data_IF_262650400744
#
_entry.id   IF_262650400744
#
_cell.length_a   1.000
_cell.length_b   1.000
_cell.length_c   1.000
_cell.angle_alpha   90.00
_cell.angle_beta   90.00
_cell.angle_gamma   90.00
#
_symmetry.space_group_name_H-M   'P 1'
#
loop_
_entity.id
_entity.type
_entity.pdbx_description
1 polymer ?
#
# COMPACT_ATOMS: atom_id res chain seq x y z
N UNK A 1 18.08 2.83 -18.70
CA UNK A 1 17.65 2.44 -17.63
C UNK A 1 16.92 1.19 -17.88
N UNK A 2 17.22 -0.42 -17.35
CA UNK A 2 16.44 -1.60 -18.01
C UNK A 2 15.50 -2.11 -16.63
N UNK A 3 14.57 -2.69 -16.82
CA UNK A 3 13.54 -3.30 -16.14
C UNK A 3 14.32 -4.11 -14.55
N UNK A 4 15.23 -4.51 -14.93
CA UNK A 4 15.87 -4.97 -13.97
C UNK A 4 16.38 -4.19 -13.04
N UNK A 5 17.71 -2.96 -13.59
CA UNK A 5 17.85 -2.24 -12.77
C UNK A 5 17.16 -0.93 -12.19
N UNK A 6 15.42 -1.15 -12.74
CA UNK A 6 14.59 -0.02 -11.55
C UNK A 6 13.96 -1.04 -10.75
N UNK A 7 13.73 -2.60 -10.79
CA UNK A 7 13.18 -3.12 -9.87
C UNK A 7 13.80 -3.22 -8.66
N UNK A 8 15.79 -3.22 -8.87
CA UNK A 8 16.60 -3.69 -7.87
C UNK A 8 16.79 -2.11 -7.27
N UNK A 9 16.50 -0.94 -7.72
CA UNK A 9 16.57 0.16 -7.20
C UNK A 9 15.48 0.26 -5.71
N UNK A 10 15.89 1.14 -5.05
CA UNK A 10 14.47 1.80 -3.82
C UNK A 10 14.32 2.64 -4.02
N UNK A 11 13.08 3.04 -4.31
CA UNK A 11 12.99 4.18 -4.88
C UNK A 11 12.05 5.46 -3.65
N UNK A 12 12.11 6.31 -4.10
CA UNK A 12 10.64 7.00 -3.13
C UNK A 12 10.34 7.57 -4.35
N UNK A 13 8.88 8.45 -3.73
CA UNK A 13 8.10 8.95 -4.49
C UNK A 13 8.21 10.24 -4.99
N UNK A 14 9.09 11.01 -4.49
CA UNK A 14 9.75 12.12 -5.35
C UNK A 14 10.68 11.18 -6.53
N UNK A 15 11.59 10.80 -6.15
CA UNK A 15 12.34 10.23 -7.64
C UNK A 15 11.30 9.32 -8.46
N UNK A 16 10.69 8.72 -8.07
CA UNK A 16 9.08 8.28 -9.58
C UNK A 16 8.63 9.04 -9.87
N UNK A 17 8.55 10.06 -9.50
CA UNK A 17 7.62 11.32 -10.11
C UNK A 17 8.58 11.84 -10.83
N UNK A 18 10.19 12.22 -10.58
CA UNK A 18 10.89 13.01 -11.48
C UNK A 18 10.83 11.99 -12.35
N UNK A 19 11.28 10.86 -12.47
CA UNK A 19 11.38 9.70 -13.27
C UNK A 19 10.56 9.12 -14.55
N UNK A 20 9.27 9.43 -13.72
CA UNK A 20 7.87 9.90 -14.90
C UNK A 20 7.94 10.72 -15.82
N UNK A 21 8.04 11.96 -15.02
CA UNK A 21 8.15 13.49 -15.90
C UNK A 21 9.26 13.26 -16.33
N UNK A 22 10.45 12.97 -16.82
CA UNK A 22 11.53 12.71 -17.63
C UNK A 22 10.99 11.73 -18.84
N UNK A 23 10.47 11.03 -18.44
CA UNK A 23 9.88 9.77 -19.49
C UNK A 23 8.32 10.18 -20.23
N UNK A 24 8.04 11.31 -19.73
CA UNK A 24 6.76 11.81 -19.98
C UNK A 24 5.66 10.68 -20.12
N UNK A 25 5.85 10.07 -19.31
CA UNK A 25 4.57 9.16 -18.41
C UNK A 25 3.31 9.87 -17.82
N UNK A 26 2.02 10.40 -18.26
CA UNK A 26 1.43 10.95 -17.75
C UNK A 26 0.80 10.25 -16.25
N UNK A 27 0.62 11.00 -15.30
CA UNK A 27 -0.09 10.63 -13.51
C UNK A 27 -1.10 11.16 -13.33
N UNK A 28 -1.72 10.83 -12.44
CA UNK A 28 -2.66 12.20 -11.61
C UNK A 28 -1.55 12.33 -10.12
N UNK A 29 -1.60 13.58 -9.62
CA UNK A 29 -1.39 14.14 -8.56
C UNK A 29 -1.72 13.27 -7.53
N UNK A 30 -2.35 12.14 -7.04
CA UNK A 30 -3.28 11.43 -6.11
C UNK A 30 -2.37 9.58 -5.65
N UNK A 31 -1.22 9.38 -7.50
CA UNK A 31 -0.95 8.43 -7.42
C UNK A 31 -0.81 7.66 -6.55
N UNK A 32 -1.15 6.54 -5.87
CA UNK A 32 0.19 5.72 -5.15
C UNK A 32 1.68 5.31 -5.97
N UNK A 33 1.97 5.22 -4.72
CA UNK A 33 3.62 4.60 -5.05
C UNK A 33 3.72 3.25 -5.88
N UNK A 34 3.34 2.40 -5.47
CA UNK A 34 2.97 1.03 -6.24
C UNK A 34 2.39 1.24 -7.21
N UNK A 35 1.45 2.20 -7.43
CA UNK A 35 0.90 2.42 -8.71
C UNK A 35 1.53 3.20 -10.03
N UNK A 36 2.47 3.67 -9.68
CA UNK A 36 3.10 4.50 -10.19
C UNK A 36 4.11 3.88 -10.55
N UNK A 37 4.78 2.95 -10.02
CA UNK A 37 6.23 1.42 -9.80
C UNK A 37 5.47 1.03 -11.25
N UNK A 38 4.09 0.56 -11.14
CA UNK A 38 3.81 -0.26 -11.93
C UNK A 38 3.68 0.17 -13.78
N UNK A 39 3.07 1.24 -13.25
CA UNK A 39 2.88 2.16 -14.60
C UNK A 39 4.29 2.78 -15.23
N UNK A 40 5.64 2.57 -14.38
CA UNK A 40 6.80 2.93 -15.11
C UNK A 40 7.48 0.92 -15.52
N UNK A 41 7.19 0.42 -14.95
CA UNK A 41 7.41 -1.31 -15.50
C UNK A 41 7.23 -1.44 -16.42
N UNK A 42 5.75 -1.02 -16.67
CA UNK A 42 5.02 -1.47 -17.68
C UNK A 42 5.54 -0.45 -19.09
N UNK A 43 5.94 0.84 -19.13
CA UNK A 43 6.51 1.28 -19.58
C UNK A 43 7.95 1.29 -20.57
N UNK A 44 8.59 0.76 -18.98
CA UNK A 44 10.19 -0.26 -19.67
C UNK A 44 10.13 -1.56 -20.04
N UNK A 45 8.66 -1.98 -20.21
CA UNK A 45 8.80 -3.65 -20.48
C UNK A 45 8.50 -3.64 -22.11
N UNK A 46 7.17 -2.68 -22.29
CA UNK A 46 6.47 -2.40 -23.54
C UNK A 46 6.55 -1.13 -24.22
N UNK A 47 7.55 0.08 -23.90
CA UNK A 47 7.42 1.23 -24.18
C UNK A 47 5.76 2.15 -24.46
N UNK A 48 4.56 1.32 -23.89
CA UNK A 48 3.57 1.83 -24.17
C UNK A 48 3.20 2.61 -22.52
N UNK A 49 2.11 3.86 -23.21
CA UNK A 49 1.68 4.52 -21.38
C UNK A 49 0.55 4.05 -21.71
N UNK A 50 -0.01 3.23 -20.58
CA UNK A 50 -1.29 3.21 -20.62
C UNK A 50 -2.06 4.29 -19.70
N UNK A 51 -2.97 5.00 -20.87
CA UNK A 51 -3.88 5.72 -19.83
C UNK A 51 -4.76 5.60 -19.07
N UNK A 52 -4.72 5.45 -17.91
CA UNK A 52 -5.34 5.54 -16.73
C UNK A 52 -6.85 6.45 -17.31
N UNK A 53 -8.34 6.07 -17.15
CA UNK A 53 -8.97 7.08 -17.15
C UNK A 53 -8.38 8.16 -15.77
N UNK A 54 -8.67 9.53 -16.05
CA UNK A 54 -8.92 10.26 -14.81
C UNK A 54 -10.17 10.24 -13.86
N UNK A 55 -10.08 9.48 -12.46
CA UNK A 55 -11.14 8.88 -12.24
C UNK A 55 -11.84 10.62 -11.66
N UNK A 56 -13.20 10.65 -12.25
CA UNK A 56 -14.12 11.96 -12.00
C UNK A 56 -13.82 12.82 -10.51
N UNK A 57 -13.95 13.99 -10.77
CA UNK A 57 -13.97 14.97 -9.78
C UNK A 57 -14.78 14.70 -8.86
N UNK A 58 -14.20 14.25 -7.75
CA UNK A 58 -14.84 13.90 -6.77
C UNK A 58 -16.00 15.28 -5.65
N UNK A 59 -17.11 14.53 -5.54
CA UNK A 59 -18.25 16.00 -4.68
C UNK A 59 -17.23 16.43 -3.74
N UNK A 60 -17.38 17.87 -3.53
CA UNK A 60 -16.23 18.51 -2.48
C UNK A 60 -17.13 18.17 -0.83
N UNK A 61 -18.77 17.38 -0.85
CA UNK A 61 -19.21 16.99 -0.06
C UNK A 61 -18.58 16.00 0.98
N UNK A 62 -19.04 16.24 2.21
CA UNK A 62 -18.64 15.62 3.55
C UNK A 62 -19.86 14.31 3.46
N UNK A 63 -19.15 13.12 2.94
CA UNK A 63 -19.67 11.69 3.73
C UNK A 63 -20.46 12.09 5.11
N UNK A 64 -21.88 11.54 5.28
CA UNK A 64 -22.70 11.36 5.66
C UNK A 64 -21.82 10.15 6.86
N UNK A 65 -22.05 9.83 8.11
CA UNK A 65 -21.38 9.01 8.44
C UNK A 65 -22.57 7.94 9.18
N UNK A 66 -23.28 7.35 8.66
CA UNK A 66 -24.03 6.26 8.74
C UNK A 66 -24.03 5.00 8.16
N UNK A 67 -24.59 4.23 8.92
CA UNK A 67 -24.49 2.66 8.19
C UNK A 67 -24.62 2.67 6.83
N UNK A 68 -26.08 3.43 6.19
CA UNK A 68 -26.75 3.04 5.04
C UNK A 68 -26.43 3.75 4.24
N UNK A 69 -25.35 5.29 4.34
CA UNK A 69 -24.60 6.14 3.34
C UNK A 69 -23.98 5.55 2.67
N UNK A 70 -24.39 5.85 1.49
CA UNK A 70 -22.92 5.61 0.45
C UNK A 70 -21.98 6.18 0.89
N UNK A 71 -20.90 5.87 0.46
CA UNK A 71 -19.26 6.31 0.75
C UNK A 71 -18.83 7.15 -0.86
N UNK A 72 -19.09 8.08 -0.98
CA UNK A 72 -18.47 8.64 -2.15
C UNK A 72 -17.34 9.45 -2.23
N UNK A 73 -16.85 10.38 -0.84
CA UNK A 73 -15.76 10.82 -0.32
C UNK A 73 -14.98 10.34 0.39
N UNK A 74 -14.66 9.29 1.05
CA UNK A 74 -14.48 8.63 1.98
C UNK A 74 -13.05 9.49 2.53
N UNK A 75 -12.47 9.56 3.49
CA UNK A 75 -11.43 10.44 4.51
C UNK A 75 -11.19 9.88 6.04
N UNK A 76 -10.08 9.40 5.63
CA UNK A 76 -9.33 9.20 6.81
C UNK A 76 -9.18 10.18 8.10
N UNK A 77 -9.94 10.73 8.64
CA UNK A 77 -10.24 11.90 9.76
C UNK A 77 -10.07 11.12 10.79
N UNK A 78 -9.64 11.56 12.15
CA UNK A 78 -10.62 10.89 13.54
C UNK A 78 -11.54 10.80 13.73
N UNK A 79 -12.46 11.20 13.20
CA UNK A 79 -13.94 11.09 13.39
C UNK A 79 -14.54 10.11 12.50
N UNK A 80 -13.86 9.85 11.07
CA UNK A 80 -14.20 8.62 10.07
C UNK A 80 -13.75 7.26 11.24
N UNK A 81 -12.91 7.34 11.32
CA UNK A 81 -11.67 6.32 12.29
C UNK A 81 -12.57 5.66 13.62
N UNK A 82 -13.40 6.82 14.62
CA UNK A 82 -14.14 6.71 15.44
C UNK A 82 -15.23 6.19 15.20
N UNK A 83 -16.39 6.45 14.10
CA UNK A 83 -16.92 5.84 13.64
C UNK A 83 -17.01 4.38 13.18
N UNK A 84 -16.31 3.92 12.58
CA UNK A 84 -16.06 2.81 12.05
C UNK A 84 -15.29 1.81 13.40
N UNK A 85 -14.42 2.09 14.00
CA UNK A 85 -13.83 1.45 15.54
C UNK A 85 -15.22 1.24 16.28
N UNK A 86 -16.23 2.07 16.45
CA UNK A 86 -17.07 2.02 17.57
C UNK A 86 -18.37 0.84 16.89
N UNK A 87 -18.26 0.81 15.22
CA UNK A 87 -19.34 -0.18 14.59
C UNK A 87 -18.75 -1.50 14.92
N UNK A 88 -17.46 -1.48 14.57
CA UNK A 88 -17.03 -2.76 14.32
C UNK A 88 -16.72 -3.25 15.70
N UNK A 89 -16.62 -2.54 17.03
CA UNK A 89 -16.55 -3.17 18.17
C UNK A 89 -17.66 -3.70 18.82
N UNK A 90 -19.04 -3.14 18.12
CA UNK A 90 -20.06 -3.35 18.33
C UNK A 90 -20.33 -5.05 17.62
N UNK A 91 -20.12 -5.06 16.64
CA UNK A 91 -19.98 -6.54 15.74
C UNK A 91 -19.34 -7.58 16.00
N UNK A 92 -17.92 -7.24 16.62
CA UNK A 92 -16.76 -8.24 16.60
C UNK A 92 -16.12 -7.49 17.74
N UNK A 93 -16.50 -7.69 19.37
CA UNK A 93 -15.77 -7.12 20.64
C UNK A 93 -14.77 -7.55 20.89
N UNK A 94 -13.61 -7.14 20.99
CA UNK A 94 -12.37 -7.62 21.59
C UNK A 94 -11.54 -7.76 20.51
N UNK A 95 -11.95 -7.45 18.85
CA UNK A 95 -11.24 -7.89 17.93
C UNK A 95 -9.90 -7.08 17.59
N UNK A 96 -9.08 -7.86 17.54
CA UNK A 96 -7.62 -7.11 17.48
C UNK A 96 -7.42 -6.77 15.97
N UNK A 97 -7.35 -5.39 15.99
CA UNK A 97 -6.69 -5.12 14.57
C UNK A 97 -5.33 -5.57 14.39
N UNK A 98 -5.36 -5.81 13.37
CA UNK A 98 -4.22 -6.39 12.23
C UNK A 98 -3.59 -5.14 11.83
N UNK A 99 -1.82 -5.42 11.55
CA UNK A 99 -1.50 -4.34 11.47
C UNK A 99 -1.43 -4.83 9.67
N UNK A 100 -1.50 -3.23 8.52
CA UNK A 100 -1.68 -2.85 7.65
C UNK A 100 -3.27 -3.05 6.81
N UNK A 101 -4.32 -3.58 8.25
CA UNK A 101 -5.93 -3.59 7.64
C UNK A 101 -6.41 -2.05 6.80
N UNK A 102 -6.13 -1.32 7.85
CA UNK A 102 -6.46 0.32 8.04
C UNK A 102 -6.01 0.59 6.10
N UNK A 103 -4.45 0.13 5.77
CA UNK A 103 -4.07 0.46 4.78
C UNK A 103 -5.36 -0.33 3.32
N UNK A 104 -5.13 -1.85 3.62
CA UNK A 104 -6.26 -2.66 2.95
C UNK A 104 -7.19 -2.14 2.53
N UNK A 105 -8.19 -1.88 3.70
CA UNK A 105 -9.31 -0.98 3.43
C UNK A 105 -9.41 -0.08 2.86
N UNK A 106 -8.27 0.92 2.81
CA UNK A 106 -8.30 2.33 2.04
C UNK A 106 -8.03 1.82 0.57
N UNK A 107 -7.68 0.78 0.15
CA UNK A 107 -7.45 0.06 -0.87
C UNK A 107 -8.42 -0.56 -1.36
N UNK A 108 -9.46 -1.08 -0.76
CA UNK A 108 -10.27 -1.89 -1.35
C UNK A 108 -11.80 -0.73 -1.65
N UNK A 109 -11.74 0.32 -0.79
CA UNK A 109 -12.59 1.43 -1.00
C UNK A 109 -12.14 2.34 -2.16
N UNK A 110 -11.09 2.53 -2.78
CA UNK A 110 -10.46 3.12 -3.70
C UNK A 110 -10.85 2.37 -5.23
N UNK A 111 -10.64 0.81 -4.68
CA UNK A 111 -10.86 0.16 -5.80
C UNK A 111 -12.22 -0.27 -6.46
N UNK A 112 -13.10 -0.02 -5.13
CA UNK A 112 -14.67 -0.18 -5.51
C UNK A 112 -15.16 1.14 -6.36
N UNK A 113 -15.15 2.65 -5.64
CA UNK A 113 -15.15 4.12 -6.22
C UNK A 113 -14.38 3.80 -7.83
N UNK A 114 -13.25 3.62 -8.12
CA UNK A 114 -12.69 3.57 -9.35
C UNK A 114 -13.40 3.32 -10.49
N UNK A 115 -13.88 2.09 -9.80
CA UNK A 115 -15.01 0.98 -10.72
C UNK A 115 -16.25 1.58 -10.71
N UNK A 116 -16.72 2.50 -10.37
CA UNK A 116 -18.20 3.33 -9.91
C UNK A 116 -18.95 2.43 -8.96
N UNK A 117 -18.56 1.11 -8.49
CA UNK A 117 -19.59 0.72 -7.64
C UNK A 117 -19.98 1.87 -6.25
N UNK A 118 -21.25 1.38 -5.93
CA UNK A 118 -21.40 1.78 -4.86
C UNK A 118 -21.91 0.64 -3.47
N UNK A 119 -20.78 1.70 -2.80
CA UNK A 119 -20.72 0.67 -1.40
C UNK A 119 -20.90 1.74 -0.07
N UNK A 120 -21.75 1.18 0.66
CA UNK A 120 -22.02 2.05 1.70
C UNK A 120 -21.13 2.13 3.51
N UNK A 121 -21.37 2.89 4.23
CA UNK A 121 -20.25 2.25 5.37
C UNK A 121 -20.61 1.15 6.23
N UNK A 122 -21.58 0.53 6.03
CA UNK A 122 -21.95 -0.88 6.26
C UNK A 122 -20.72 -1.77 5.74
N UNK A 123 -20.63 -1.77 5.02
CA UNK A 123 -19.71 -2.49 3.35
C UNK A 123 -18.77 -2.08 4.00
N UNK A 124 -17.82 -1.08 4.44
CA UNK A 124 -16.67 -0.81 4.47
C UNK A 124 -16.42 -1.41 6.19
N UNK A 125 -17.50 -1.86 7.30
CA UNK A 125 -17.36 -1.88 8.46
C UNK A 125 -17.10 -3.17 8.09
N UNK A 126 -17.60 -4.53 7.80
CA UNK A 126 -17.69 -5.40 7.09
C UNK A 126 -16.62 -5.99 6.65
N UNK A 127 -16.25 -5.25 5.92
CA UNK A 127 -14.83 -5.89 5.27
C UNK A 127 -13.49 -5.26 5.64
N UNK A 128 -13.33 -4.07 6.89
CA UNK A 128 -12.48 -4.07 7.68
C UNK A 128 -12.67 -5.16 9.02
N UNK A 129 -13.65 -5.66 9.26
CA UNK A 129 -13.97 -6.84 9.79
C UNK A 129 -12.93 -7.62 9.42
N UNK A 130 -13.68 -8.38 8.37
CA UNK A 130 -13.10 -9.29 7.20
C UNK A 130 -11.58 -9.36 7.12
N UNK A 131 -11.14 -8.07 7.02
CA UNK A 131 -9.39 -8.35 7.23
C UNK A 131 -8.74 -8.57 8.52
N UNK A 132 -9.35 -7.90 9.74
CA UNK A 132 -9.09 -8.25 10.79
C UNK A 132 -8.79 -9.83 11.45
N UNK A 133 -10.12 -10.08 10.72
CA UNK A 133 -10.36 -11.91 10.89
C UNK A 133 -9.29 -13.04 10.07
N UNK A 134 -8.88 -12.28 9.19
CA UNK A 134 -8.12 -13.10 8.44
C UNK A 134 -7.17 -13.64 8.29
N UNK A 135 -6.97 -15.24 8.59
CA UNK A 135 -5.54 -15.91 9.11
C UNK A 135 -4.37 -15.60 8.58
N UNK A 136 -3.40 -15.78 9.26
CA UNK A 136 -2.05 -15.04 9.10
C UNK A 136 -1.77 -13.53 8.76
N UNK A 137 -1.02 -13.38 8.26
CA UNK A 137 -0.42 -12.15 8.00
C UNK A 137 -1.17 -11.57 7.22
N UNK A 138 -1.58 -10.18 6.99
CA UNK A 138 -2.44 -10.12 5.21
C UNK A 138 -1.35 -9.83 4.30
N UNK A 139 -1.34 -9.54 3.03
CA UNK A 139 -0.25 -10.00 2.16
C UNK A 139 0.07 -8.71 2.00
N UNK A 140 1.66 -8.40 1.46
CA UNK A 140 2.30 -7.42 1.71
C UNK A 140 2.57 -6.39 0.59
N UNK A 141 3.07 -5.11 0.48
CA UNK A 141 2.71 -4.43 -0.23
C UNK A 141 4.02 -4.14 -1.27
N UNK A 142 4.39 -5.14 -1.81
CA UNK A 142 5.53 -4.97 -2.92
C UNK A 142 6.18 -3.52 -2.62
N UNK A 143 5.71 -2.38 -2.71
CA UNK A 143 6.26 -1.17 -2.93
C UNK A 143 6.88 -0.70 -1.45
N UNK A 144 6.38 -1.03 -0.58
CA UNK A 144 6.58 -1.15 0.68
C UNK A 144 7.55 -1.55 1.00
N UNK A 145 9.20 -2.05 0.40
CA UNK A 145 10.37 -3.06 0.94
C UNK A 145 10.57 -2.60 1.90
N UNK A 146 11.01 -1.70 2.46
CA UNK A 146 11.59 -1.46 3.41
C UNK A 146 10.72 -2.15 4.82
N UNK A 147 9.42 -1.65 4.62
CA UNK A 147 8.37 -2.23 6.05
C UNK A 147 8.56 -3.81 5.67
N UNK A 148 7.98 -4.25 4.73
CA UNK A 148 8.62 -5.60 4.67
C UNK A 148 9.87 -6.41 5.05
N UNK A 149 10.99 -5.75 4.39
CA UNK A 149 12.26 -6.47 5.11
C UNK A 149 12.69 -6.35 6.52
N UNK A 150 12.24 -5.25 7.20
CA UNK A 150 12.25 -5.29 8.79
C UNK A 150 11.35 -6.56 8.96
N UNK A 151 10.04 -6.11 8.92
CA UNK A 151 9.03 -7.14 9.57
C UNK A 151 9.23 -8.78 9.21
N UNK A 152 9.92 -9.30 7.69
CA UNK A 152 10.63 -10.42 7.46
C UNK A 152 11.93 -10.80 8.42
N UNK A 153 12.96 -9.63 8.47
CA UNK A 153 14.13 -10.51 9.00
C UNK A 153 14.03 -10.42 10.46
N UNK A 154 12.54 -9.88 11.43
CA UNK A 154 12.28 -9.53 12.62
C UNK A 154 11.87 -10.83 13.07
N UNK A 155 11.06 -11.80 11.86
CA UNK A 155 10.57 -12.70 11.95
C UNK A 155 11.07 -13.96 11.89
N UNK A 156 12.81 -13.85 11.32
CA UNK A 156 13.39 -14.59 10.73
C UNK A 156 14.19 -14.76 11.74
N UNK A 157 15.18 -13.72 12.04
CA UNK A 157 16.55 -13.67 12.77
C UNK A 157 16.43 -13.72 14.23
N UNK A 158 16.82 -14.77 14.88
CA UNK A 158 16.58 -15.27 16.14
C UNK A 158 17.33 -14.34 16.78
N UNK A 159 16.82 -13.44 17.92
CA UNK A 159 17.54 -12.38 19.28
C UNK A 159 17.81 -11.21 18.60
N UNK A 160 17.25 -10.82 17.28
CA UNK A 160 17.40 -9.56 16.38
C UNK A 160 16.43 -8.51 17.01
N UNK A 161 17.29 -7.52 17.09
CA UNK A 161 16.99 -5.77 17.28
C UNK A 161 16.54 -5.48 15.93
N UNK A 162 15.81 -4.16 16.67
CA UNK A 162 15.34 -3.12 15.07
C UNK A 162 16.42 -2.89 15.05
N UNK A 163 17.35 -2.50 15.47
CA UNK A 163 18.43 -1.81 15.33
C UNK A 163 19.05 -2.35 14.33
N UNK A 164 19.46 -4.06 14.71
CA UNK A 164 20.32 -5.06 13.85
C UNK A 164 19.45 -4.97 12.65
N UNK A 165 17.98 -4.69 12.19
CA UNK A 165 17.53 -4.65 11.29
C UNK A 165 17.56 -3.42 10.24
N UNK A 166 17.61 -2.70 10.81
CA UNK A 166 18.13 -1.21 10.29
C UNK A 166 19.04 -1.29 9.79
N UNK A 167 20.43 -2.20 10.26
CA UNK A 167 21.76 -1.65 10.11
C UNK A 167 21.61 -2.71 8.62
N UNK A 168 21.44 -3.53 9.00
CA UNK A 168 21.15 -4.98 7.66
C UNK A 168 20.44 -4.06 6.12
N UNK A 169 18.99 -3.28 6.45
CA UNK A 169 18.47 -2.41 5.57
C UNK A 169 19.45 -1.62 4.66
N UNK A 170 20.68 -0.93 5.48
CA UNK A 170 21.34 0.26 5.21
C UNK A 170 22.02 -0.05 4.07
N UNK A 171 22.90 -1.57 4.54
CA UNK A 171 23.50 -2.64 3.79
C UNK A 171 22.67 -2.88 2.30
N UNK A 172 21.69 -3.41 2.25
CA UNK A 172 21.06 -3.83 1.43
C UNK A 172 20.27 -2.94 0.25
N UNK A 173 20.22 -1.58 1.30
CA UNK A 173 19.79 -0.50 0.35
C UNK A 173 20.71 0.01 -0.93
N UNK A 174 21.55 0.19 -1.25
CA UNK A 174 23.17 0.29 -1.91
C UNK A 174 23.44 -0.74 -2.96
N UNK A 175 23.07 -2.11 -2.35
CA UNK A 175 23.14 -3.00 -3.32
C UNK A 175 22.94 -2.82 -4.95
N UNK A 176 22.68 -3.67 -5.66
CA UNK A 176 22.37 -3.73 -7.07
C UNK A 176 21.63 -4.75 -7.08
N UNK A 177 20.64 -5.21 -5.85
CA UNK A 177 19.85 -6.58 -6.25
C UNK A 177 18.84 -6.16 -5.40
N UNK A 178 17.80 -6.81 -5.48
CA UNK A 178 16.40 -6.94 -4.77
C UNK A 178 16.45 -6.66 -3.53
N UNK A 179 15.85 -5.70 -3.43
CA UNK A 179 15.49 -5.12 -2.00
C UNK A 179 14.36 -5.88 -1.21
N UNK A 180 14.43 -7.07 -1.09
CA UNK A 180 13.99 -8.46 -0.09
C UNK A 180 14.78 -9.04 0.88
N UNK A 181 14.24 -9.73 2.13
CA UNK A 181 14.93 -10.29 3.53
C UNK A 181 15.61 -11.74 2.26
N UNK A 182 14.67 -12.04 1.53
CA UNK A 182 15.46 -13.48 0.96
C UNK A 182 16.64 -13.25 0.33
N UNK A 183 16.40 -12.10 -0.61
CA UNK A 183 17.77 -12.10 -1.79
C UNK A 183 18.67 -11.84 -0.44
N UNK A 184 18.80 -10.64 0.36
CA UNK A 184 19.51 -10.45 1.30
C UNK A 184 20.36 -11.28 2.08
N UNK A 185 19.80 -12.30 2.70
CA UNK A 185 19.88 -13.38 3.19
C UNK A 185 21.27 -14.50 2.20
N UNK A 186 20.60 -14.60 1.38
CA UNK A 186 21.46 -15.14 -0.12
C UNK A 186 23.31 -14.96 -0.17
N UNK A 187 23.27 -13.16 -0.13
CA UNK A 187 24.57 -12.75 -0.44
C UNK A 187 24.72 -11.74 0.65
N UNK A 188 24.35 -12.11 2.04
CA UNK A 188 25.08 -11.83 3.57
C UNK A 188 26.15 -12.68 3.80
N UNK A 189 25.84 -14.01 3.15
CA UNK A 189 27.30 -15.25 3.16
C UNK A 189 28.46 -15.32 2.26
N UNK A 190 28.12 -13.92 1.62
CA UNK A 190 28.91 -14.45 -0.21
C UNK A 190 29.99 -13.38 -0.06
#
# INVERSE_FOLDING_TARGET
>A
MTIKEFENKYWYMSELKELAKSQKIPFDSKIRKEQLEEMISQFLQTGIVSKKNSSKIKSCNVDILDLNSFVDNFRNTKETWKFINTEMDKRAPGLKIKSGAKYWLNRWIENKLSHGEKITYNDVICEYIRLNKTEGKLPQIPSCKFNNFISDYLANEKNATREDALEAWKKLKDMKIKKDYITWKKNKNT
#
